data_IF_661789894970
#
_entry.id   IF_661789894970
#
_cell.length_a   1.000
_cell.length_b   1.000
_cell.length_c   1.000
_cell.angle_alpha   90.00
_cell.angle_beta   90.00
_cell.angle_gamma   90.00
#
_symmetry.space_group_name_H-M   'P 1'
#
loop_
_entity.id
_entity.type
_entity.pdbx_description
1 polymer ?
#
# COMPACT_ATOMS: atom_id res chain seq x y z
N UNK A 1 -30.23 -21.89 -9.33
CA UNK A 1 -30.36 -21.22 -8.33
C UNK A 1 -30.68 -19.87 -8.98
N UNK A 2 -31.89 -19.33 -8.31
CA UNK A 2 -32.64 -18.07 -8.67
C UNK A 2 -31.15 -17.01 -8.85
N UNK A 3 -31.26 -15.77 -10.05
CA UNK A 3 -30.37 -15.02 -9.95
C UNK A 3 -30.45 -13.63 -8.72
N UNK A 4 -31.50 -13.89 -8.39
CA UNK A 4 -32.27 -12.99 -7.14
C UNK A 4 -31.84 -13.25 -5.76
N UNK A 5 -31.63 -14.50 -5.18
CA UNK A 5 -31.11 -14.89 -4.69
C UNK A 5 -29.66 -15.07 -4.21
N UNK A 6 -28.58 -15.91 -5.50
CA UNK A 6 -27.34 -15.20 -5.47
C UNK A 6 -26.80 -13.78 -4.93
N UNK A 7 -27.44 -12.85 -5.89
CA UNK A 7 -27.37 -11.67 -5.42
C UNK A 7 -27.87 -11.40 -3.67
N UNK A 8 -28.63 -12.24 -3.45
CA UNK A 8 -29.33 -11.82 -1.87
C UNK A 8 -28.28 -11.88 -1.02
N UNK A 9 -27.58 -13.33 -1.59
CA UNK A 9 -26.80 -13.95 -0.75
C UNK A 9 -25.17 -13.54 -0.58
N UNK A 10 -24.73 -12.68 -1.94
CA UNK A 10 -23.83 -12.01 -1.91
C UNK A 10 -23.71 -10.92 -1.20
N UNK A 11 -24.60 -10.28 -0.92
CA UNK A 11 -24.93 -8.59 -0.15
C UNK A 11 -24.99 -9.56 1.15
N UNK A 12 -25.85 -10.02 1.79
CA UNK A 12 -26.51 -10.62 3.34
C UNK A 12 -25.77 -11.48 3.78
N UNK A 13 -25.00 -12.43 3.05
CA UNK A 13 -24.88 -13.77 3.84
C UNK A 13 -23.00 -13.52 3.47
N UNK A 14 -22.55 -12.48 2.21
CA UNK A 14 -21.16 -12.70 2.21
C UNK A 14 -20.13 -12.90 3.30
N UNK A 15 -18.93 -13.70 3.00
CA UNK A 15 -18.05 -13.73 4.26
C UNK A 15 -17.16 -12.38 4.15
N UNK A 16 -16.50 -12.66 5.15
CA UNK A 16 -15.82 -11.13 5.28
C UNK A 16 -14.58 -11.06 4.16
N UNK A 17 -13.91 -12.15 3.49
CA UNK A 17 -13.44 -12.39 2.43
C UNK A 17 -13.93 -11.72 1.24
N UNK A 18 -15.21 -12.54 0.79
CA UNK A 18 -15.74 -11.53 -0.12
C UNK A 18 -16.37 -10.13 0.20
N UNK A 19 -16.90 -9.66 1.48
CA UNK A 19 -17.00 -8.33 1.82
C UNK A 19 -15.89 -8.11 1.30
N UNK A 20 -14.77 -8.09 1.86
CA UNK A 20 -13.18 -7.20 1.57
C UNK A 20 -13.11 -7.20 0.15
N UNK A 21 -13.55 -7.75 -0.81
CA UNK A 21 -13.40 -8.21 -2.06
C UNK A 21 -14.38 -7.23 -2.79
N UNK A 22 -15.59 -7.05 -2.01
CA UNK A 22 -16.45 -5.96 -2.93
C UNK A 22 -16.00 -4.59 -2.76
N UNK A 23 -15.54 -4.05 -2.28
CA UNK A 23 -14.50 -2.64 -1.78
C UNK A 23 -14.04 -2.24 -2.88
N UNK A 24 -14.17 -1.95 -4.19
CA UNK A 24 -13.46 -1.97 -5.52
C UNK A 24 -13.65 -0.37 -5.83
N UNK A 25 -13.08 0.46 -5.92
CA UNK A 25 -13.02 1.34 -6.90
C UNK A 25 -12.92 1.34 -8.24
N UNK A 26 -13.50 2.73 -9.45
CA UNK A 26 -13.33 2.20 -10.40
C UNK A 26 -11.71 3.04 -10.74
N UNK A 27 -10.83 2.99 -11.86
CA UNK A 27 -10.02 3.77 -12.00
C UNK A 27 -10.15 4.91 -12.85
N UNK A 28 -9.42 5.95 -13.14
CA UNK A 28 -9.18 6.91 -13.84
C UNK A 28 -9.15 6.20 -15.44
N UNK A 29 -8.88 6.96 -16.24
CA UNK A 29 -8.89 6.74 -17.74
C UNK A 29 -7.27 6.54 -17.87
N UNK A 30 -6.85 7.55 -17.42
CA UNK A 30 -5.14 7.49 -16.65
C UNK A 30 -4.56 6.27 -16.44
N UNK A 31 -5.26 6.21 -15.21
CA UNK A 31 -4.55 4.77 -14.78
C UNK A 31 -5.17 3.26 -15.53
N UNK A 32 -6.12 3.17 -15.98
CA UNK A 32 -6.36 2.05 -16.66
C UNK A 32 -5.61 2.21 -18.19
N UNK A 33 -4.99 2.61 -19.23
CA UNK A 33 -3.95 3.25 -19.76
C UNK A 33 -3.13 2.23 -19.56
N UNK A 34 -2.73 3.08 -18.03
CA UNK A 34 -1.54 2.51 -17.81
C UNK A 34 -0.65 1.04 -17.10
N UNK A 35 -2.42 0.35 -16.41
CA UNK A 35 -2.07 -0.72 -15.86
C UNK A 35 -3.71 -1.44 -16.73
N UNK A 36 -3.78 -1.71 -17.89
CA UNK A 36 -5.23 -2.48 -18.20
C UNK A 36 -6.10 -2.68 -17.46
N UNK A 37 -6.25 -2.44 -16.38
CA UNK A 37 -7.71 -3.22 -15.49
C UNK A 37 -8.55 -1.84 -15.49
N UNK A 38 -9.67 -2.09 -14.97
CA UNK A 38 -10.51 -1.11 -15.16
C UNK A 38 -11.00 -0.56 -13.45
N UNK A 39 -10.60 -1.41 -12.64
CA UNK A 39 -10.86 -1.70 -11.36
C UNK A 39 -9.85 -1.90 -10.18
N UNK A 40 -9.44 -1.71 -9.03
CA UNK A 40 -8.66 -2.18 -8.32
C UNK A 40 -9.20 -1.83 -6.84
N UNK A 41 -9.15 -2.96 -5.63
CA UNK A 41 -9.41 -2.31 -4.24
C UNK A 41 -8.82 -1.15 -3.81
N UNK A 42 -9.77 -0.89 -3.30
CA UNK A 42 -9.43 0.27 -2.63
C UNK A 42 -8.35 0.14 -1.58
N UNK A 43 -7.23 0.92 -1.46
CA UNK A 43 -6.39 1.20 -0.22
C UNK A 43 -6.64 2.21 0.85
N UNK A 44 -6.33 2.35 2.01
CA UNK A 44 -5.87 4.12 2.71
C UNK A 44 -4.60 4.43 1.88
N UNK A 45 -4.88 5.81 2.54
CA UNK A 45 -4.09 6.68 1.22
C UNK A 45 -3.87 6.45 -0.69
N UNK A 46 -4.97 5.71 -0.68
CA UNK A 46 -4.72 6.55 -2.47
C UNK A 46 -6.29 7.98 -2.20
N UNK A 47 -5.80 8.47 -3.41
CA UNK A 47 -6.37 9.57 -3.78
C UNK A 47 -7.76 9.45 -4.74
N UNK A 48 -8.65 9.92 -4.10
CA UNK A 48 -10.06 9.22 -5.04
C UNK A 48 -11.24 10.99 -4.98
N UNK A 49 -11.66 10.55 -6.02
CA UNK A 49 -12.81 11.63 -6.43
C UNK A 49 -13.91 11.06 -6.40
N UNK A 50 -15.43 11.53 -5.78
CA UNK A 50 -16.63 11.56 -5.70
C UNK A 50 -17.48 11.52 -7.12
N UNK A 51 -17.73 10.58 -7.54
CA UNK A 51 -18.59 10.50 -8.94
C UNK A 51 -19.75 10.86 -8.65
N UNK A 52 -20.75 10.44 -7.49
CA UNK A 52 -22.02 10.44 -7.19
C UNK A 52 -22.17 11.14 -5.74
N UNK A 53 -23.59 11.52 -5.59
CA UNK A 53 -24.08 11.47 -4.57
C UNK A 53 -24.10 13.41 -3.61
N UNK A 54 -24.33 13.61 -2.60
CA UNK A 54 -24.00 15.01 -1.70
C UNK A 54 -22.55 15.69 -2.03
N UNK A 55 -21.60 14.70 -2.30
CA UNK A 55 -20.12 15.34 -2.30
C UNK A 55 -19.17 14.91 -3.22
N UNK A 56 -20.56 15.15 -4.48
CA UNK A 56 -19.70 15.01 -6.03
C UNK A 56 -18.82 15.96 -6.43
N UNK A 57 -17.43 15.30 -6.79
CA UNK A 57 -16.75 16.48 -7.37
C UNK A 57 -15.58 16.24 -6.42
N UNK A 58 -15.80 16.22 -5.24
CA UNK A 58 -14.83 16.42 -3.74
C UNK A 58 -13.53 15.17 -4.45
N UNK A 59 -12.26 15.97 -3.85
CA UNK A 59 -11.27 14.66 -4.35
C UNK A 59 -10.55 14.81 -3.12
N UNK A 60 -10.20 13.67 -2.64
CA UNK A 60 -9.29 13.50 -1.27
C UNK A 60 -8.72 12.24 -1.15
N UNK A 61 -7.79 11.95 0.28
CA UNK A 61 -7.30 10.91 0.01
C UNK A 61 -8.26 9.88 1.13
N UNK A 62 -8.09 8.22 1.03
CA UNK A 62 -8.73 7.89 2.18
C UNK A 62 -7.85 6.90 3.43
N UNK A 63 -9.31 7.81 4.53
CA UNK A 63 -8.31 7.51 5.46
C UNK A 63 -8.82 6.68 6.30
N UNK A 64 -10.55 5.63 5.96
CA UNK A 64 -10.48 4.49 6.60
C UNK A 64 -11.46 3.76 5.68
N UNK A 65 -11.13 2.45 5.67
CA UNK A 65 -12.36 1.70 4.38
C UNK A 65 -13.03 0.76 5.99
N UNK A 66 -14.46 0.91 5.67
CA UNK A 66 -15.67 -0.14 6.51
C UNK A 66 -16.02 -1.41 5.60
N UNK A 67 -15.72 -2.38 5.50
CA UNK A 67 -15.84 -3.33 5.07
C UNK A 67 -17.50 -3.90 5.32
N UNK A 68 -18.06 -3.47 6.64
CA UNK A 68 -19.21 -3.75 6.89
C UNK A 68 -20.39 -2.48 6.28
N UNK A 69 -20.07 -1.65 6.07
CA UNK A 69 -20.74 -0.32 5.34
C UNK A 69 -20.95 -0.78 3.90
N UNK A 70 -19.58 -1.43 2.93
CA UNK A 70 -19.28 -1.45 2.14
C UNK A 70 -18.78 0.17 1.50
N UNK A 71 -17.76 0.66 2.57
CA UNK A 71 -17.88 2.44 1.83
C UNK A 71 -16.58 2.74 2.49
N UNK A 72 -16.10 3.78 2.50
CA UNK A 72 -14.84 4.27 2.39
C UNK A 72 -15.00 5.72 2.88
N UNK A 73 -14.37 6.39 3.93
CA UNK A 73 -14.31 7.52 4.56
C UNK A 73 -13.22 8.18 3.88
N UNK A 74 -13.05 9.73 3.38
CA UNK A 74 -12.35 10.21 2.73
C UNK A 74 -11.99 11.41 3.39
N UNK A 75 -11.10 12.20 3.57
CA UNK A 75 -10.37 13.02 4.66
C UNK A 75 -11.39 14.27 3.94
N UNK A 76 -11.28 15.25 5.01
CA UNK A 76 -12.67 16.33 4.44
C UNK A 76 -13.50 16.26 4.60
N UNK A 77 -14.07 14.71 4.26
CA UNK A 77 -16.08 14.58 4.52
C UNK A 77 -16.35 14.32 5.89
N UNK A 78 -16.68 14.92 6.83
CA UNK A 78 -17.11 14.86 7.68
C UNK A 78 -18.92 15.14 8.25
N UNK A 79 -19.21 14.64 9.15
CA UNK A 79 -21.06 15.23 9.13
C UNK A 79 -20.69 15.41 10.88
N UNK A 80 -21.10 16.89 11.57
CA UNK A 80 -21.76 17.37 12.85
C UNK A 80 -23.14 16.20 13.36
N UNK A 81 -22.58 15.38 14.57
CA UNK A 81 -23.27 14.95 15.48
C UNK A 81 -24.22 16.62 16.26
N UNK A 82 -25.31 15.95 16.75
CA UNK A 82 -25.87 17.05 17.46
C UNK A 82 -25.69 17.79 18.91
N UNK A 83 -24.80 16.63 18.91
CA UNK A 83 -23.16 17.41 20.24
C UNK A 83 -21.76 17.89 20.16
N UNK A 84 -22.39 18.27 18.99
CA UNK A 84 -20.61 18.87 18.41
C UNK A 84 -19.51 17.98 18.26
N UNK A 85 -20.04 16.72 17.65
CA UNK A 85 -19.06 15.80 17.57
C UNK A 85 -18.96 15.22 15.82
N UNK A 86 -17.43 15.26 15.52
CA UNK A 86 -17.29 15.05 13.79
C UNK A 86 -17.50 13.84 14.05
N UNK A 87 -18.29 13.17 12.36
CA UNK A 87 -18.14 11.78 12.28
C UNK A 87 -18.05 11.56 10.81
N UNK A 88 -16.56 10.82 10.43
CA UNK A 88 -16.68 10.18 9.02
C UNK A 88 -17.50 9.67 8.58
N UNK A 89 -18.26 10.39 7.01
CA UNK A 89 -18.84 9.80 6.12
C UNK A 89 -18.30 8.66 5.32
N UNK A 90 -18.96 7.66 5.60
CA UNK A 90 -18.61 6.70 4.37
C UNK A 90 -19.29 6.35 3.35
N UNK A 91 -18.88 6.69 2.71
CA UNK A 91 -19.18 6.28 1.08
C UNK A 91 -18.92 5.59 0.75
N UNK A 92 -20.21 5.17 -0.41
CA UNK A 92 -20.13 3.65 -1.65
C UNK A 92 -18.49 3.79 -2.26
N UNK A 93 -17.99 2.58 -2.20
CA UNK A 93 -17.15 2.05 -3.07
C UNK A 93 -17.40 2.27 -4.32
N UNK A 94 -18.45 1.85 -4.81
CA UNK A 94 -18.92 2.21 -6.30
C UNK A 94 -19.03 3.97 -6.65
N UNK A 95 -19.36 4.63 -6.10
CA UNK A 95 -19.46 6.23 -6.07
C UNK A 95 -17.70 6.79 -6.41
N UNK A 96 -16.84 5.96 -6.14
CA UNK A 96 -15.34 6.45 -5.80
C UNK A 96 -14.86 5.79 -7.27
N UNK A 97 -13.97 7.05 -7.55
CA UNK A 97 -13.12 7.37 -8.85
C UNK A 97 -11.63 7.36 -8.42
N UNK A 98 -10.71 5.87 -8.26
CA UNK A 98 -9.27 6.24 -8.20
C UNK A 98 -8.41 6.69 -9.03
N UNK A 99 -7.89 8.28 -8.44
CA UNK A 99 -6.97 9.18 -8.94
C UNK A 99 -5.51 8.93 -9.26
N UNK A 100 -5.32 9.06 -7.62
CA UNK A 100 -3.79 8.20 -7.41
C UNK A 100 -3.96 6.81 -6.76
N UNK A 101 -2.98 5.88 -6.72
CA UNK A 101 -2.56 4.76 -6.21
C UNK A 101 -1.80 4.74 -4.90
N UNK A 102 -2.03 4.60 -3.75
CA UNK A 102 -0.65 4.08 -2.91
C UNK A 102 0.04 2.96 -3.42
N UNK A 103 1.16 2.88 -3.87
CA UNK A 103 1.92 1.86 -4.45
C UNK A 103 3.35 1.16 -3.41
N UNK A 104 2.92 1.66 -1.97
CA UNK A 104 3.76 1.26 -1.24
C UNK A 104 3.68 -0.14 -1.01
N UNK A 105 2.62 -1.06 -1.42
CA UNK A 105 2.66 -2.23 -1.02
C UNK A 105 3.28 -3.30 -2.83
N UNK A 106 4.43 -4.15 -2.46
CA UNK A 106 4.80 -4.84 -3.87
C UNK A 106 3.78 -5.39 -3.70
N UNK A 107 2.79 -6.05 -3.16
CA UNK A 107 1.44 -7.18 -3.57
C UNK A 107 1.00 -6.19 -4.88
N UNK A 108 0.36 -5.19 -4.20
CA UNK A 108 -0.37 -4.69 -5.21
C UNK A 108 0.12 -4.21 -6.27
N UNK A 109 1.86 -3.64 -6.40
CA UNK A 109 2.83 -3.38 -7.29
C UNK A 109 2.53 -4.55 -8.62
N UNK A 110 2.72 -5.69 -8.36
CA UNK A 110 2.82 -7.08 -8.77
C UNK A 110 1.37 -7.63 -9.45
N UNK A 111 0.27 -7.11 -8.51
CA UNK A 111 -1.20 -7.37 -9.08
C UNK A 111 -1.29 -6.21 -10.08
N UNK A 112 -0.80 -4.82 -10.13
CA UNK A 112 -1.22 -4.03 -11.09
C UNK A 112 -0.27 -4.30 -12.70
N UNK A 113 0.92 -4.57 -12.11
CA UNK A 113 1.47 -4.54 -13.25
C UNK A 113 1.48 -5.96 -13.71
N UNK A 114 0.74 -7.09 -13.47
CA UNK A 114 0.73 -7.94 -13.94
C UNK A 114 1.68 -9.18 -14.09
N UNK A 115 2.71 -8.55 -12.94
CA UNK A 115 3.77 -9.25 -12.78
C UNK A 115 3.12 -10.82 -11.77
N UNK A 116 3.33 -12.48 -11.95
CA UNK A 116 3.33 -13.86 -11.48
C UNK A 116 4.50 -13.22 -10.19
N UNK A 117 4.37 -13.16 -8.38
CA UNK A 117 5.49 -12.77 -7.86
C UNK A 117 6.61 -14.30 -8.31
N UNK A 118 7.71 -13.67 -8.95
CA UNK A 118 9.07 -14.23 -8.74
C UNK A 118 9.04 -15.08 -7.38
N UNK A 119 8.90 -16.46 -7.47
CA UNK A 119 9.10 -17.13 -6.32
C UNK A 119 10.62 -16.88 -5.81
N UNK A 120 10.58 -16.93 -4.42
CA UNK A 120 11.89 -16.34 -4.21
C UNK A 120 12.95 -17.58 -4.75
N UNK A 121 14.06 -16.71 -5.33
CA UNK A 121 15.26 -18.38 -5.30
C UNK A 121 15.61 -18.72 -3.82
N UNK A 122 15.39 -19.77 -3.89
CA UNK A 122 16.00 -20.62 -2.74
C UNK A 122 17.81 -20.20 -2.65
N UNK A 123 17.97 -19.51 -1.81
CA UNK A 123 19.55 -19.75 -1.74
C UNK A 123 20.49 -21.01 -1.71
N UNK A 124 20.91 -20.84 -2.21
CA UNK A 124 21.98 -22.32 -2.94
C UNK A 124 22.35 -22.42 -1.57
N UNK A 125 22.26 -23.75 -0.85
CA UNK A 125 23.08 -24.16 0.39
C UNK A 125 25.00 -24.21 0.11
N UNK A 126 25.63 -23.27 0.88
CA UNK A 126 26.63 -23.04 0.58
C UNK A 126 27.55 -24.42 0.86
N UNK A 127 28.27 -25.21 -0.10
CA UNK A 127 29.46 -25.58 -0.21
C UNK A 127 30.25 -25.03 0.68
N UNK A 128 30.52 -26.40 1.55
CA UNK A 128 31.78 -26.15 2.19
C UNK A 128 33.26 -25.88 1.64
N UNK A 129 34.04 -24.91 1.64
CA UNK A 129 35.70 -25.09 0.74
C UNK A 129 36.45 -26.00 1.44
N UNK A 130 36.82 -26.91 1.23
CA UNK A 130 38.33 -28.03 2.01
C UNK A 130 39.27 -26.71 1.65
N UNK A 131 39.97 -27.34 2.90
CA UNK A 131 41.07 -26.59 3.72
C UNK A 131 42.20 -27.11 2.51
N UNK A 132 43.19 -26.40 2.20
CA UNK A 132 44.87 -26.93 1.71
C UNK A 132 45.48 -25.48 2.18
N UNK A 133 46.54 -26.05 2.89
CA UNK A 133 47.14 -25.57 3.63
C UNK A 133 48.73 -24.92 2.89
N UNK A 134 49.62 -24.38 3.67
CA UNK A 134 50.37 -23.08 3.83
C UNK A 134 51.03 -21.94 2.75
N UNK A 135 51.78 -21.21 3.08
CA UNK A 135 53.12 -21.05 3.84
C UNK A 135 53.08 -19.87 4.30
N UNK A 136 54.58 -19.14 5.29
CA UNK A 136 54.46 -18.19 5.88
C UNK A 136 55.91 -17.96 5.16
N UNK A 137 56.93 -16.83 5.21
CA UNK A 137 56.80 -16.06 6.01
C UNK A 137 57.03 -14.46 5.70
N UNK A 138 57.35 -13.46 6.78
CA UNK A 138 58.18 -12.39 7.12
C UNK A 138 58.54 -11.29 6.69
N UNK A 139 57.52 -10.50 7.38
CA UNK A 139 58.63 -8.84 7.94
C UNK A 139 59.22 -7.88 7.62
N UNK A 140 58.50 -6.75 7.94
CA UNK A 140 58.94 -5.60 8.42
C UNK A 140 58.47 -4.51 8.81
N UNK A 141 58.37 -4.02 9.91
CA UNK A 141 58.72 -2.64 10.79
C UNK A 141 58.62 -1.47 9.90
N UNK A 142 58.34 -0.52 10.35
CA UNK A 142 58.34 -0.06 11.51
C UNK A 142 57.83 1.96 10.83
N UNK A 143 57.33 2.21 12.29
CA UNK A 143 58.00 3.44 13.00
C UNK A 143 57.02 4.66 12.17
N UNK A 144 56.40 5.26 13.70
CA UNK A 144 56.40 6.45 14.16
C UNK A 144 55.98 8.04 13.56
N UNK A 145 54.69 8.38 13.71
CA UNK A 145 54.83 9.62 15.30
C UNK A 145 54.41 10.55 15.04
N UNK A 146 53.24 11.13 15.29
CA UNK A 146 53.14 11.81 16.63
C UNK A 146 52.42 13.22 16.28
N UNK A 147 51.84 13.51 17.12
CA UNK A 147 51.79 14.78 18.03
C UNK A 147 51.01 15.81 16.82
N UNK A 148 49.92 16.41 17.89
CA UNK A 148 49.58 17.17 19.13
C UNK A 148 48.57 18.50 18.91
N UNK A 149 48.01 18.54 19.45
CA UNK A 149 47.79 20.29 19.87
C UNK A 149 47.24 21.19 18.95
N UNK A 150 46.22 21.74 19.97
CA UNK A 150 45.51 22.40 20.61
C UNK A 150 44.66 24.11 20.39
N UNK A 151 43.72 24.38 21.12
CA UNK A 151 43.20 25.57 21.37
C UNK A 151 43.08 26.71 20.10
N UNK A 152 42.05 27.25 20.27
CA UNK A 152 40.91 27.70 21.47
C UNK A 152 40.26 29.34 20.73
N UNK A 153 39.20 29.06 21.06
CA UNK A 153 38.46 30.41 21.85
C UNK A 153 38.30 31.54 21.51
N UNK A 154 37.30 32.22 21.38
CA UNK A 154 36.90 33.29 21.49
C UNK A 154 36.59 34.35 19.96
N UNK A 155 36.08 35.02 19.73
CA UNK A 155 35.08 36.00 19.91
C UNK A 155 33.91 35.81 19.41
#
# INVERSE_FOLDING_TARGET
>A
MKPTKMRNQQIYRATFAIRSKQISGSLSKELRKKYGKRSIRINVDDTVRIIRGEYKGVDGKVTKISTEKNGVAIEGIKKEKLKGEKIDVYIPSSNVLIIGLNTDDDWRKNKLEGHKPKATPKEPESEKPKETKAEKPKETKSKKSSKLKTKGAKD
#
